data_IF_348667489244
#
_entry.id   IF_348667489244
#
_cell.length_a   1.000
_cell.length_b   1.000
_cell.length_c   1.000
_cell.angle_alpha   90.00
_cell.angle_beta   90.00
_cell.angle_gamma   90.00
#
_symmetry.space_group_name_H-M   'P 1'
#
loop_
_entity.id
_entity.type
_entity.pdbx_description
1 polymer ?
#
# COMPACT_ATOMS: atom_id res chain seq x y z
N UNK A 1 -21.97 -16.52 -63.13
CA UNK A 1 -22.27 -17.21 -62.36
C UNK A 1 -21.29 -17.71 -61.17
N UNK A 2 -21.28 -18.10 -60.33
CA UNK A 2 -20.40 -19.00 -59.49
C UNK A 2 -18.78 -18.86 -59.66
N UNK A 3 -18.40 -18.11 -59.23
CA UNK A 3 -17.03 -18.67 -58.32
C UNK A 3 -16.88 -17.78 -56.49
N UNK A 4 -17.60 -17.84 -55.97
CA UNK A 4 -17.20 -17.35 -54.99
C UNK A 4 -17.76 -18.14 -53.55
N UNK A 5 -17.15 -18.73 -53.31
CA UNK A 5 -17.52 -19.54 -51.84
C UNK A 5 -16.17 -20.52 -51.18
N UNK A 6 -14.84 -21.16 -51.92
CA UNK A 6 -14.03 -22.17 -50.88
C UNK A 6 -13.23 -21.40 -49.87
N UNK A 7 -12.72 -20.05 -50.18
CA UNK A 7 -11.97 -19.74 -49.03
C UNK A 7 -12.48 -19.07 -48.13
N UNK A 8 -13.90 -18.70 -47.78
CA UNK A 8 -14.38 -18.14 -46.67
C UNK A 8 -14.46 -19.53 -45.55
N UNK A 9 -14.76 -20.30 -46.10
CA UNK A 9 -14.68 -21.57 -44.96
C UNK A 9 -13.75 -21.97 -43.71
N UNK A 10 -12.94 -21.57 -44.52
CA UNK A 10 -11.08 -22.42 -43.29
C UNK A 10 -11.42 -21.37 -42.26
N UNK A 11 -12.06 -20.37 -42.24
CA UNK A 11 -11.59 -19.44 -41.38
C UNK A 11 -12.37 -19.59 -39.44
N UNK A 12 -13.03 -20.42 -39.83
CA UNK A 12 -14.05 -20.36 -38.20
C UNK A 12 -13.63 -21.65 -37.55
N UNK A 13 -12.72 -22.03 -37.84
CA UNK A 13 -12.20 -23.39 -36.53
C UNK A 13 -10.98 -23.40 -36.05
N UNK A 14 -10.63 -22.30 -35.32
CA UNK A 14 -9.25 -22.03 -34.41
C UNK A 14 -9.86 -20.59 -33.65
N UNK A 15 -10.44 -21.25 -32.43
CA UNK A 15 -10.65 -19.81 -31.22
C UNK A 15 -11.25 -20.04 -29.53
N UNK A 16 -11.73 -21.38 -29.66
CA UNK A 16 -11.96 -21.53 -28.44
C UNK A 16 -10.10 -22.33 -28.16
N UNK A 17 -9.52 -21.19 -28.29
CA UNK A 17 -8.18 -21.21 -26.94
C UNK A 17 -9.06 -20.87 -25.66
N UNK A 18 -9.50 -21.99 -24.74
CA UNK A 18 -9.35 -21.64 -23.18
C UNK A 18 -8.44 -20.68 -22.99
N UNK A 19 -8.60 -19.66 -22.63
CA UNK A 19 -7.50 -18.08 -21.93
C UNK A 19 -7.97 -19.03 -20.18
N UNK A 20 -7.49 -19.73 -20.18
CA UNK A 20 -6.75 -19.79 -18.58
C UNK A 20 -6.53 -18.59 -18.24
N UNK A 21 -7.79 -17.99 -17.59
CA UNK A 21 -7.76 -16.48 -17.25
C UNK A 21 -6.60 -16.68 -15.82
N UNK A 22 -5.11 -16.42 -15.91
CA UNK A 22 -4.14 -16.97 -14.91
C UNK A 22 -4.91 -15.63 -13.52
N UNK A 23 -5.86 -16.16 -13.15
CA UNK A 23 -6.53 -15.86 -12.12
C UNK A 23 -5.14 -15.76 -11.28
N UNK A 24 -4.63 -14.51 -10.55
CA UNK A 24 -3.27 -14.27 -10.18
C UNK A 24 -3.96 -15.23 -8.64
N UNK A 25 -3.23 -16.04 -8.22
CA UNK A 25 -3.48 -15.98 -6.59
C UNK A 25 -3.68 -15.33 -6.08
N UNK A 26 -4.89 -15.48 -4.77
CA UNK A 26 -4.92 -14.06 -3.55
C UNK A 26 -3.96 -14.05 -2.76
N UNK A 27 -3.02 -12.97 -2.94
CA UNK A 27 -2.44 -12.39 -2.06
C UNK A 27 -2.64 -12.06 -1.45
N UNK A 28 -2.06 -12.81 -0.15
CA UNK A 28 -2.39 -12.59 1.14
C UNK A 28 -1.71 -11.16 1.63
N UNK A 29 -2.30 -10.19 2.00
CA UNK A 29 -1.76 -8.96 2.24
C UNK A 29 -1.30 -8.98 3.43
N UNK A 30 0.27 -8.31 4.14
CA UNK A 30 0.58 -8.21 5.47
C UNK A 30 -0.19 -6.99 6.40
N UNK A 31 -0.06 -7.31 7.62
CA UNK A 31 -1.22 -6.77 8.76
C UNK A 31 -0.63 -5.04 8.45
N UNK A 32 0.51 -4.33 7.93
CA UNK A 32 0.51 -2.98 7.49
C UNK A 32 -0.11 -2.89 6.55
N UNK A 33 -0.19 -3.56 5.41
CA UNK A 33 -0.60 -3.25 3.63
C UNK A 33 -2.20 -3.23 3.94
N UNK A 34 -3.22 -4.15 4.88
CA UNK A 34 -4.59 -4.31 5.44
C UNK A 34 -4.44 -2.92 5.98
N UNK A 35 -3.79 -2.82 7.14
CA UNK A 35 -3.99 -1.15 7.88
C UNK A 35 -4.22 -0.04 6.86
N UNK A 36 -3.32 0.01 5.82
CA UNK A 36 -3.70 1.02 4.95
C UNK A 36 -4.79 0.92 3.76
N UNK A 37 -4.73 -0.05 3.40
CA UNK A 37 -6.33 -0.64 2.59
C UNK A 37 -7.15 -0.04 3.51
N UNK A 38 -7.54 -0.47 4.83
CA UNK A 38 -8.63 0.11 5.68
C UNK A 38 -8.33 1.48 5.93
N UNK A 39 -6.85 2.05 6.00
CA UNK A 39 -7.26 3.98 5.93
C UNK A 39 -8.09 4.44 4.91
N UNK A 40 -7.21 3.79 3.59
CA UNK A 40 -8.11 4.36 2.18
C UNK A 40 -9.39 4.14 2.22
N UNK A 41 -10.33 3.44 2.68
CA UNK A 41 -11.54 2.88 2.67
C UNK A 41 -12.59 3.94 3.71
N UNK A 42 -11.91 3.81 4.92
CA UNK A 42 -12.55 4.66 6.02
C UNK A 42 -12.17 5.98 5.90
N UNK A 43 -11.15 6.52 5.90
CA UNK A 43 -10.27 7.82 6.30
C UNK A 43 -9.14 7.71 6.89
N UNK A 44 -8.94 8.83 7.29
CA UNK A 44 -7.66 9.07 8.46
C UNK A 44 -8.75 9.14 9.85
N UNK A 45 -7.73 8.43 10.91
CA UNK A 45 -8.57 8.73 11.90
C UNK A 45 -8.37 10.13 12.62
N UNK A 46 -9.38 10.39 13.41
CA UNK A 46 -9.50 11.87 13.59
C UNK A 46 -9.19 12.18 15.21
N UNK A 47 -9.15 10.98 16.21
CA UNK A 47 -9.01 11.38 17.97
C UNK A 47 -7.76 10.15 18.13
N UNK A 48 -6.98 9.45 17.18
CA UNK A 48 -6.34 8.46 17.87
C UNK A 48 -4.60 8.99 17.86
N UNK A 49 -4.56 10.70 17.30
CA UNK A 49 -2.81 10.77 16.45
C UNK A 49 -2.37 11.66 18.19
N UNK A 50 -1.80 10.84 19.15
CA UNK A 50 -0.93 11.25 20.57
C UNK A 50 -0.55 12.44 20.65
N UNK A 51 -0.08 12.85 19.54
CA UNK A 51 0.43 14.30 19.30
C UNK A 51 -0.63 15.38 19.72
N UNK A 52 -1.77 14.64 18.80
CA UNK A 52 -3.02 16.20 18.43
C UNK A 52 -3.98 15.43 19.42
N UNK A 53 -4.47 14.89 19.91
CA UNK A 53 -5.43 14.30 21.00
C UNK A 53 -5.01 13.39 22.63
N UNK A 54 -5.68 13.67 23.79
CA UNK A 54 -6.80 15.14 23.85
C UNK A 54 -6.40 16.47 23.64
N UNK A 55 -4.74 16.84 23.88
CA UNK A 55 -4.18 18.13 24.01
C UNK A 55 -2.63 17.74 22.87
N UNK A 56 -2.59 19.18 22.16
CA UNK A 56 -2.14 19.00 21.05
C UNK A 56 -0.35 19.36 21.55
N UNK A 57 0.55 18.75 21.07
CA UNK A 57 1.87 18.83 21.63
C UNK A 57 2.64 19.35 20.42
N UNK A 58 3.81 19.96 20.60
CA UNK A 58 4.61 20.81 19.12
C UNK A 58 5.17 19.16 18.48
N UNK A 59 4.89 18.95 17.42
CA UNK A 59 5.97 18.39 16.66
C UNK A 59 7.10 19.08 15.77
N UNK A 60 7.90 18.80 16.63
CA UNK A 60 9.40 19.32 15.69
C UNK A 60 9.66 18.68 15.01
N UNK A 61 10.36 19.05 13.56
CA UNK A 61 11.69 17.99 12.51
C UNK A 61 12.31 17.22 13.75
N UNK A 62 13.17 18.11 14.47
CA UNK A 62 14.00 17.18 15.08
C UNK A 62 13.23 16.08 16.40
N UNK A 63 12.11 15.82 16.81
CA UNK A 63 11.08 15.29 17.30
C UNK A 63 11.23 13.91 16.36
N UNK A 64 10.50 14.16 15.28
CA UNK A 64 10.26 13.77 14.15
C UNK A 64 11.09 12.44 13.91
N UNK A 65 12.35 13.14 13.73
CA UNK A 65 13.91 12.66 13.02
C UNK A 65 14.41 11.51 14.68
N UNK A 66 14.11 11.88 16.07
CA UNK A 66 14.27 11.07 17.07
C UNK A 66 13.17 9.45 16.90
N UNK A 67 11.54 10.20 17.20
CA UNK A 67 10.88 9.33 16.81
C UNK A 67 11.11 7.67 15.92
N UNK A 68 11.35 8.74 14.46
CA UNK A 68 11.40 7.16 13.93
C UNK A 68 12.94 6.58 13.86
N UNK A 69 13.71 7.17 14.29
CA UNK A 69 14.87 6.03 14.87
C UNK A 69 14.56 5.32 16.24
N UNK A 70 13.99 5.55 16.76
CA UNK A 70 13.13 5.00 17.95
C UNK A 70 12.28 3.68 17.46
N UNK A 71 11.99 4.04 16.49
CA UNK A 71 10.53 2.77 16.06
C UNK A 71 11.32 2.15 15.15
N UNK A 72 12.38 2.63 14.15
CA UNK A 72 13.05 2.07 13.11
C UNK A 72 13.98 0.94 14.24
N UNK A 73 14.27 1.27 15.61
CA UNK A 73 15.06 0.05 16.40
C UNK A 73 14.01 -0.45 17.44
N UNK A 74 13.17 -0.18 17.55
CA UNK A 74 11.83 -1.51 18.44
C UNK A 74 11.33 -2.04 17.83
N UNK A 75 10.61 -1.45 16.50
CA UNK A 75 9.49 -2.40 15.40
C UNK A 75 10.38 -2.06 14.18
N UNK A 76 11.07 -2.72 13.74
CA UNK A 76 12.02 -2.64 12.45
C UNK A 76 11.02 -3.29 11.13
N UNK A 77 10.18 -4.16 11.51
CA UNK A 77 9.36 -4.95 10.34
C UNK A 77 8.35 -4.28 10.05
N UNK A 78 7.60 -3.56 10.95
CA UNK A 78 6.73 -2.44 11.02
C UNK A 78 7.30 -1.01 9.72
N UNK A 79 8.15 -0.69 10.24
CA UNK A 79 9.26 0.50 10.07
C UNK A 79 9.41 0.17 8.37
N UNK A 80 9.86 -1.27 8.21
CA UNK A 80 10.08 -1.60 6.65
C UNK A 80 9.17 -1.82 5.58
N UNK A 81 7.60 -1.70 6.49
CA UNK A 81 6.74 -2.32 5.13
C UNK A 81 5.65 -0.94 5.50
N UNK A 82 6.50 0.23 6.56
CA UNK A 82 5.73 1.34 6.04
C UNK A 82 6.53 2.26 4.95
N UNK A 83 8.07 2.10 4.82
CA UNK A 83 8.58 2.23 3.78
C UNK A 83 8.08 2.23 2.63
N UNK A 84 8.18 0.46 2.30
CA UNK A 84 7.57 -0.50 1.50
C UNK A 84 6.66 0.43 0.58
N UNK A 85 5.25 0.49 1.38
CA UNK A 85 4.13 1.49 1.24
C UNK A 85 4.31 2.40 0.20
N UNK A 86 5.84 2.94 1.11
CA UNK A 86 6.19 4.46 0.06
C UNK A 86 7.06 3.96 -1.11
N UNK A 87 6.78 2.88 -1.56
CA UNK A 87 8.24 2.47 -2.50
C UNK A 87 9.62 2.53 -2.62
N UNK A 88 9.67 3.12 -1.01
CA UNK A 88 11.63 2.97 -0.94
C UNK A 88 11.94 1.95 0.00
N UNK A 89 13.19 1.87 0.44
CA UNK A 89 13.69 0.89 1.03
C UNK A 89 15.05 1.61 1.86
N UNK A 90 14.67 2.79 1.84
CA UNK A 90 16.29 3.92 2.30
C UNK A 90 15.09 4.62 3.00
N UNK A 91 16.16 5.19 4.36
CA UNK A 91 15.65 5.69 4.97
C UNK A 91 14.76 7.40 4.63
N UNK A 92 13.74 7.81 5.24
CA UNK A 92 13.16 8.98 4.38
C UNK A 92 14.32 10.47 4.80
N UNK A 93 14.51 10.71 4.01
CA UNK A 93 14.43 12.52 3.62
C UNK A 93 13.63 13.09 4.60
N UNK A 94 14.18 14.16 5.44
CA UNK A 94 13.88 15.31 6.19
C UNK A 94 12.55 15.72 5.94
N UNK A 95 11.98 15.70 4.78
CA UNK A 95 10.56 16.14 4.26
C UNK A 95 9.55 14.80 4.67
N UNK A 96 10.24 13.22 3.91
CA UNK A 96 9.51 12.39 4.17
C UNK A 96 9.52 11.72 5.30
N UNK A 97 10.52 12.44 6.42
CA UNK A 97 10.01 12.00 7.62
C UNK A 97 8.32 12.21 8.57
N UNK A 98 8.05 13.15 8.07
CA UNK A 98 6.84 13.64 8.88
C UNK A 98 6.03 12.64 8.36
N UNK A 99 5.95 12.53 7.06
CA UNK A 99 5.19 11.51 6.39
C UNK A 99 4.71 9.97 7.36
N UNK A 100 5.96 9.82 6.72
CA UNK A 100 6.75 7.98 7.69
C UNK A 100 5.93 8.02 9.13
N UNK A 101 6.41 9.27 10.07
CA UNK A 101 5.81 9.29 11.32
C UNK A 101 4.38 9.40 11.41
N UNK A 102 3.73 10.41 10.63
CA UNK A 102 2.51 10.30 10.97
C UNK A 102 1.41 8.71 10.35
N UNK A 103 2.18 7.99 9.38
CA UNK A 103 1.60 6.44 8.73
C UNK A 103 1.67 5.90 9.74
N UNK A 104 2.98 5.80 10.75
CA UNK A 104 2.90 5.19 12.01
C UNK A 104 2.03 5.16 13.20
N UNK A 105 1.83 6.32 13.31
CA UNK A 105 0.65 6.44 14.64
C UNK A 105 -0.99 6.51 13.56
N UNK A 106 -1.09 6.40 12.52
CA UNK A 106 -2.54 5.95 11.99
C UNK A 106 -2.27 4.35 12.22
N UNK A 107 -1.21 3.83 11.82
CA UNK A 107 -1.63 2.30 11.72
C UNK A 107 -1.35 2.00 13.33
N UNK A 108 -0.34 2.51 14.04
CA UNK A 108 -0.39 2.00 15.44
C UNK A 108 -1.86 1.89 16.46
N UNK A 109 -2.81 2.58 15.70
CA UNK A 109 -3.80 3.32 16.35
C UNK A 109 -5.12 1.92 16.03
N UNK A 110 -4.28 1.27 15.31
CA UNK A 110 -5.50 -0.02 14.37
C UNK A 110 -4.99 -1.38 15.20
N UNK A 111 -5.91 -1.68 16.06
CA UNK A 111 -5.59 -3.56 16.61
C UNK A 111 -5.53 -4.62 15.81
#
# INVERSE_FOLDING_TARGET
MTALVPLVVLLLMAGCGSSQGQHPAPRTLGTVELKFRLLAQLGPLQYCDPDSYPVGRPVTPAYVSTRLAEIAAQDPQTYRDILGHFATSSPPTPPQELETYSAYKELAAIE
#
